data_IF_839213880895
#
_entry.id   IF_839213880895
#
_cell.length_a   1.000
_cell.length_b   1.000
_cell.length_c   1.000
_cell.angle_alpha   90.00
_cell.angle_beta   90.00
_cell.angle_gamma   90.00
#
_symmetry.space_group_name_H-M   'P 1'
#
loop_
_entity.id
_entity.type
_entity.pdbx_description
1 polymer ?
#
# COMPACT_ATOMS: atom_id res chain seq x y z
N UNK A 1 -22.18 -51.24 -36.17
CA UNK A 1 -20.98 -50.41 -35.92
C UNK A 1 -21.51 -49.02 -35.77
N UNK A 2 -21.85 -48.89 -34.80
CA UNK A 2 -21.76 -47.36 -34.37
C UNK A 2 -21.45 -46.49 -32.93
N UNK A 3 -21.08 -46.02 -32.71
CA UNK A 3 -20.18 -45.69 -31.44
C UNK A 3 -21.14 -45.23 -30.19
N UNK A 4 -20.57 -45.58 -28.92
CA UNK A 4 -21.59 -45.54 -27.45
C UNK A 4 -21.31 -43.74 -27.19
N UNK A 5 -22.30 -42.64 -27.13
CA UNK A 5 -22.04 -41.57 -26.06
C UNK A 5 -22.07 -41.74 -24.76
N UNK A 6 -20.60 -41.90 -24.72
CA UNK A 6 -20.42 -41.87 -22.82
C UNK A 6 -20.63 -40.31 -22.47
N UNK A 7 -21.29 -40.11 -22.15
CA UNK A 7 -21.57 -38.09 -20.76
C UNK A 7 -20.11 -38.01 -20.52
N UNK A 8 -19.39 -37.32 -20.25
CA UNK A 8 -18.13 -36.82 -19.44
C UNK A 8 -18.50 -36.30 -17.85
N UNK A 9 -18.36 -37.24 -17.22
CA UNK A 9 -18.23 -37.35 -15.76
C UNK A 9 -18.14 -36.24 -14.90
N UNK A 10 -19.02 -35.70 -14.10
CA UNK A 10 -18.75 -34.70 -12.71
C UNK A 10 -17.85 -34.95 -12.00
N UNK A 11 -16.66 -34.87 -12.36
CA UNK A 11 -15.51 -34.58 -11.19
C UNK A 11 -16.53 -33.89 -10.11
N UNK A 12 -15.62 -34.85 -8.56
CA UNK A 12 -16.21 -34.43 -7.95
C UNK A 12 -14.94 -33.15 -7.28
N UNK A 13 -15.38 -32.05 -7.26
CA UNK A 13 -14.35 -30.97 -6.54
C UNK A 13 -14.61 -31.43 -4.82
N UNK A 14 -14.10 -32.36 -3.89
CA UNK A 14 -14.22 -32.41 -3.13
C UNK A 14 -12.38 -32.21 -2.74
N UNK A 15 -11.84 -30.80 -2.16
CA UNK A 15 -11.22 -30.66 -1.11
C UNK A 15 -11.51 -29.05 -0.18
N UNK A 16 -11.64 -29.68 1.00
CA UNK A 16 -12.11 -28.59 1.58
C UNK A 16 -11.55 -27.33 1.44
N UNK A 17 -12.13 -25.91 1.21
CA UNK A 17 -11.16 -24.37 0.53
C UNK A 17 -11.27 -23.87 1.96
N UNK A 18 -10.93 -24.70 3.34
CA UNK A 18 -10.89 -23.97 4.60
C UNK A 18 -9.33 -23.52 5.07
N UNK A 19 -8.68 -24.19 4.71
CA UNK A 19 -7.27 -23.80 4.64
C UNK A 19 -5.90 -23.60 3.66
N UNK A 20 -5.88 -22.42 3.66
CA UNK A 20 -4.67 -21.15 3.06
C UNK A 20 -5.20 -19.76 2.66
N UNK A 21 -4.22 -18.66 3.58
CA UNK A 21 -5.04 -16.98 3.54
C UNK A 21 -5.50 -16.29 4.92
N UNK A 22 -4.64 -17.11 5.81
CA UNK A 22 -4.61 -16.05 6.80
C UNK A 22 -3.72 -14.80 5.87
N UNK A 23 -4.04 -13.79 5.21
CA UNK A 23 -3.66 -13.04 4.18
C UNK A 23 -2.35 -12.02 4.96
N UNK A 24 -1.57 -12.45 4.73
CA UNK A 24 -0.06 -11.44 4.91
C UNK A 24 -0.75 -10.03 4.95
N UNK A 25 -0.17 -9.56 6.12
CA UNK A 25 -0.22 -8.02 5.80
C UNK A 25 0.46 -7.28 5.76
N UNK A 26 1.07 -6.15 4.85
CA UNK A 26 2.36 -5.51 4.83
C UNK A 26 1.67 -3.69 5.27
N UNK A 27 2.23 -3.54 6.10
CA UNK A 27 2.09 -2.34 6.81
C UNK A 27 3.69 -1.43 6.45
N UNK A 28 4.61 -2.34 7.03
CA UNK A 28 6.09 -2.12 6.81
C UNK A 28 7.23 -2.54 5.72
N UNK A 29 8.30 -2.28 5.33
CA UNK A 29 8.81 -2.76 4.35
C UNK A 29 9.59 -3.90 5.13
N UNK A 30 9.84 -5.08 4.62
CA UNK A 30 10.22 -5.93 4.80
C UNK A 30 11.74 -5.76 4.78
N UNK A 31 13.03 -6.36 5.92
CA UNK A 31 14.04 -5.85 5.41
C UNK A 31 15.07 -6.54 4.06
N UNK A 32 14.93 -7.46 3.55
CA UNK A 32 15.10 -7.75 1.84
C UNK A 32 14.59 -6.97 0.97
N UNK A 33 13.17 -6.34 1.59
CA UNK A 33 12.45 -5.14 0.00
C UNK A 33 12.65 -3.87 0.14
N UNK A 34 13.54 -3.86 1.67
CA UNK A 34 14.39 -2.04 2.16
C UNK A 34 15.92 -2.39 1.66
N UNK A 35 16.64 -3.43 1.59
CA UNK A 35 17.63 -3.51 1.12
C UNK A 35 17.86 -3.66 -0.48
N UNK A 36 16.36 -4.29 -1.12
CA UNK A 36 16.47 -3.91 -2.83
C UNK A 36 16.15 -2.34 -3.14
N UNK A 37 15.75 -1.81 -2.21
CA UNK A 37 15.59 -0.17 -2.87
C UNK A 37 16.45 0.79 -2.20
N UNK A 38 17.49 0.01 -1.06
CA UNK A 38 18.54 0.57 -0.94
C UNK A 38 20.08 0.67 -2.12
N UNK A 39 20.12 -0.25 -2.41
CA UNK A 39 20.58 -0.96 -3.49
C UNK A 39 20.60 -0.46 -5.24
N UNK A 40 19.50 0.36 -5.25
CA UNK A 40 19.33 1.07 -6.53
C UNK A 40 19.77 2.64 -6.59
N UNK A 41 20.23 3.24 -7.44
CA UNK A 41 20.39 4.51 -7.81
C UNK A 41 19.49 5.54 -6.76
N UNK A 42 20.68 6.42 -6.23
CA UNK A 42 19.96 7.37 -5.06
C UNK A 42 19.89 8.82 -5.28
N UNK A 43 20.37 8.92 -6.43
CA UNK A 43 20.53 10.71 -6.90
C UNK A 43 19.59 10.93 -8.40
N UNK A 44 18.91 9.68 -8.57
CA UNK A 44 17.66 10.06 -9.44
C UNK A 44 16.30 10.27 -8.70
N UNK A 45 15.64 10.75 -9.82
CA UNK A 45 14.24 10.99 -9.21
C UNK A 45 13.17 9.69 -8.96
N UNK A 46 12.47 9.75 -8.12
CA UNK A 46 11.83 8.32 -7.71
C UNK A 46 10.01 8.36 -7.84
N UNK A 47 9.30 7.49 -7.97
CA UNK A 47 7.82 7.46 -7.77
C UNK A 47 7.57 6.51 -6.85
N UNK A 48 6.51 6.89 -6.06
CA UNK A 48 6.33 6.01 -5.02
C UNK A 48 4.65 5.44 -4.71
N UNK A 49 4.61 4.46 -5.94
CA UNK A 49 3.02 4.09 -5.58
C UNK A 49 2.52 3.63 -4.82
N UNK A 50 1.78 4.35 -3.90
CA UNK A 50 1.14 3.58 -2.51
C UNK A 50 -0.45 3.33 -2.82
N UNK A 51 -0.98 1.60 -2.32
CA UNK A 51 -2.06 1.44 -3.09
C UNK A 51 -2.36 1.07 -1.31
N UNK A 52 -3.42 1.21 -0.59
CA UNK A 52 -4.25 1.37 0.99
C UNK A 52 -5.22 0.50 1.12
N UNK A 53 -5.34 -0.30 2.02
CA UNK A 53 -6.64 -0.99 2.53
C UNK A 53 -6.67 -0.28 4.24
N UNK A 54 -7.44 0.06 4.04
CA UNK A 54 -7.98 1.20 5.67
C UNK A 54 -8.70 0.03 6.48
N UNK A 55 -8.36 0.01 7.82
CA UNK A 55 -9.32 -0.43 8.93
C UNK A 55 -10.32 0.29 9.10
N UNK A 56 -11.66 -0.17 9.87
CA UNK A 56 -12.87 -0.24 9.76
C UNK A 56 -12.46 0.82 11.12
N UNK A 57 -11.88 0.42 12.24
CA UNK A 57 -11.54 1.17 13.09
C UNK A 57 -9.65 1.17 13.49
N UNK A 58 -9.31 2.44 13.94
CA UNK A 58 -8.25 2.44 14.11
C UNK A 58 -7.46 2.01 15.16
N UNK A 59 -6.52 1.14 15.05
CA UNK A 59 -5.40 0.83 15.79
C UNK A 59 -4.52 0.98 16.26
N UNK A 60 -4.38 2.05 17.42
CA UNK A 60 -3.43 3.19 18.00
C UNK A 60 -2.56 1.98 19.06
N UNK A 61 -1.66 2.41 19.45
CA UNK A 61 -0.56 1.51 20.29
C UNK A 61 -1.47 2.30 21.77
N UNK A 62 -1.65 1.30 22.85
CA UNK A 62 -2.04 1.69 24.33
C UNK A 62 -1.06 2.94 24.63
N UNK A 63 -2.09 3.55 24.98
CA UNK A 63 -1.66 5.18 25.58
C UNK A 63 -0.70 6.52 24.33
N UNK A 64 -0.79 5.71 23.01
CA UNK A 64 -1.01 7.06 22.56
C UNK A 64 -2.19 7.67 22.63
N UNK A 65 -2.07 9.31 21.68
CA UNK A 65 -2.58 10.61 22.44
C UNK A 65 -4.31 10.17 21.80
N UNK A 66 -4.25 9.18 20.56
CA UNK A 66 -5.36 9.24 20.01
C UNK A 66 -6.36 7.44 20.08
N UNK A 67 -5.81 6.76 21.43
CA UNK A 67 -5.87 5.57 21.58
C UNK A 67 -7.07 5.54 21.63
N UNK A 68 -8.33 4.51 21.81
CA UNK A 68 -9.79 4.89 22.15
C UNK A 68 -10.79 5.95 21.64
N UNK A 69 -10.03 6.72 20.87
CA UNK A 69 -11.38 7.75 20.32
C UNK A 69 -12.12 7.54 19.81
N UNK A 70 -12.31 6.01 19.21
CA UNK A 70 -12.98 5.37 17.83
C UNK A 70 -12.54 6.25 16.50
N UNK A 71 -11.54 6.50 16.26
CA UNK A 71 -11.38 7.03 14.90
C UNK A 71 -11.25 5.50 13.78
N UNK A 72 -12.11 5.94 13.18
CA UNK A 72 -12.10 4.60 11.52
C UNK A 72 -10.29 5.05 10.80
N UNK A 73 -9.42 3.99 10.26
CA UNK A 73 -8.48 3.82 9.53
C UNK A 73 -8.85 5.20 8.46
N UNK A 74 -9.45 5.86 7.64
CA UNK A 74 -9.46 6.56 6.85
C UNK A 74 -8.89 8.00 7.79
N UNK A 75 -9.71 8.04 9.25
CA UNK A 75 -9.58 9.49 9.74
C UNK A 75 -8.12 8.77 10.41
N UNK A 76 -7.68 8.07 10.87
CA UNK A 76 -6.24 8.55 10.93
C UNK A 76 -4.99 8.67 9.75
N UNK A 77 -5.31 7.70 9.05
CA UNK A 77 -4.68 8.25 8.07
C UNK A 77 -4.60 9.60 7.22
N UNK A 78 -5.79 10.03 7.74
CA UNK A 78 -6.09 11.80 7.22
C UNK A 78 -4.84 12.39 8.19
N UNK A 79 -5.07 12.35 9.17
CA UNK A 79 -4.11 13.02 10.62
C UNK A 79 -1.98 12.63 9.65
N UNK A 80 -2.36 11.39 9.65
CA UNK A 80 -1.28 10.99 9.45
C UNK A 80 -1.11 11.93 7.79
N UNK A 81 -1.26 12.37 7.06
CA UNK A 81 -1.00 12.66 6.14
C UNK A 81 -1.27 14.42 6.61
N UNK A 82 -2.02 14.82 7.18
CA UNK A 82 -1.86 16.26 7.83
C UNK A 82 -0.38 16.24 8.60
N UNK A 83 -0.14 15.42 9.49
CA UNK A 83 1.59 15.44 10.38
C UNK A 83 2.56 15.65 9.85
N UNK A 84 2.43 14.99 8.57
CA UNK A 84 3.73 13.89 7.78
C UNK A 84 3.66 15.35 6.60
N UNK A 85 2.60 16.00 6.42
CA UNK A 85 2.47 16.69 5.05
C UNK A 85 3.73 18.01 5.18
N UNK A 86 3.80 18.51 5.97
CA UNK A 86 4.82 19.50 5.83
C UNK A 86 6.32 19.15 5.84
N UNK A 87 6.31 17.72 6.16
CA UNK A 87 7.82 17.07 6.32
C UNK A 87 8.28 17.23 4.66
N UNK A 88 6.68 16.08 4.42
CA UNK A 88 7.17 15.45 2.56
C UNK A 88 7.12 16.78 1.54
N UNK A 89 6.52 17.75 2.17
CA UNK A 89 6.65 18.61 1.15
C UNK A 89 8.35 19.52 1.26
N UNK A 90 8.49 19.62 2.27
CA UNK A 90 10.42 20.44 2.93
C UNK A 90 11.61 19.53 2.36
N UNK A 91 11.11 18.02 1.88
CA UNK A 91 12.07 17.33 1.56
C UNK A 91 11.80 17.17 -0.08
N UNK A 92 10.91 18.16 -0.62
CA UNK A 92 10.36 17.89 -1.98
C UNK A 92 9.78 16.94 -3.08
N UNK A 93 8.98 16.46 -1.55
CA UNK A 93 7.89 15.92 -2.19
C UNK A 93 6.35 15.97 -2.95
N UNK A 94 5.80 15.51 -3.79
CA UNK A 94 4.78 16.27 -4.72
C UNK A 94 4.07 14.92 -4.61
N UNK A 95 2.46 14.88 -4.66
CA UNK A 95 2.15 14.18 -5.42
C UNK A 95 1.15 14.06 -6.40
N UNK A 96 1.94 12.98 -7.43
CA UNK A 96 1.80 13.63 -8.88
C UNK A 96 0.35 12.64 -9.29
N UNK A 97 -0.63 11.58 -8.48
CA UNK A 97 -1.11 11.29 -9.20
C UNK A 97 -2.18 10.73 -7.70
N UNK A 98 -3.76 10.83 -8.13
CA UNK A 98 -4.54 10.29 -6.77
C UNK A 98 -5.39 9.81 -7.64
N UNK A 99 -6.32 8.59 -6.37
CA UNK A 99 -6.94 8.02 -6.86
C UNK A 99 -7.74 7.50 -6.32
N UNK A 100 -9.49 7.12 -5.86
CA UNK A 100 -10.43 6.46 -5.04
C UNK A 100 -10.32 4.98 -6.18
N UNK A 101 -10.31 3.66 -5.20
CA UNK A 101 -10.49 2.37 -5.84
C UNK A 101 -11.97 2.37 -6.26
N UNK A 102 -12.06 1.67 -7.33
CA UNK A 102 -13.64 1.49 -8.22
C UNK A 102 -13.73 0.16 -8.25
N UNK A 103 -13.10 -0.51 -9.06
CA UNK A 103 -12.84 -2.10 -8.96
C UNK A 103 -11.81 -2.61 -9.37
N UNK A 104 -11.51 -4.29 -9.56
CA UNK A 104 -10.54 -4.51 -10.09
C UNK A 104 -10.77 -5.14 -11.95
N UNK A 105 -10.00 -4.66 -12.88
CA UNK A 105 -10.49 -5.24 -13.92
C UNK A 105 -10.04 -6.45 -14.09
N UNK A 106 -8.59 -6.54 -13.59
CA UNK A 106 -7.76 -7.49 -14.19
C UNK A 106 -6.94 -8.27 -12.76
N UNK A 107 -7.05 -9.12 -12.02
CA UNK A 107 -6.70 -9.41 -10.85
C UNK A 107 -7.44 -10.14 -9.37
N UNK A 108 -6.94 -10.79 -8.54
CA UNK A 108 -8.02 -11.54 -8.11
C UNK A 108 -9.00 -10.40 -6.85
N UNK A 109 -10.02 -11.21 -7.54
CA UNK A 109 -11.45 -10.68 -6.66
C UNK A 109 -11.35 -10.03 -4.83
N UNK A 110 -10.19 -11.36 -4.68
CA UNK A 110 -9.89 -10.42 -3.00
C UNK A 110 -8.89 -9.43 -2.51
N UNK A 111 -8.31 -8.86 -3.57
CA UNK A 111 -7.38 -7.51 -3.65
C UNK A 111 -8.24 -6.56 -3.92
N UNK A 112 -8.34 -5.90 -2.71
CA UNK A 112 -9.16 -4.42 -2.52
C UNK A 112 -8.23 -3.49 -2.14
N UNK A 113 -8.82 -2.10 -2.64
CA UNK A 113 -8.25 -1.11 -2.23
C UNK A 113 -9.18 0.00 -1.81
N UNK A 114 -8.69 0.53 -0.69
CA UNK A 114 -9.61 2.21 -0.29
C UNK A 114 -9.13 3.29 -1.71
N UNK A 115 -7.54 3.51 -1.48
CA UNK A 115 -7.18 4.81 -1.83
C UNK A 115 -5.67 4.82 -2.66
N UNK A 116 -5.44 5.19 -3.98
CA UNK A 116 -4.27 4.97 -4.40
C UNK A 116 -3.33 6.25 -4.73
N UNK A 117 -2.06 6.54 -4.41
CA UNK A 117 -1.58 7.44 -4.61
C UNK A 117 0.13 7.61 -5.47
N UNK A 118 0.48 8.42 -6.20
CA UNK A 118 1.99 8.45 -6.57
C UNK A 118 2.63 9.71 -5.93
N UNK A 119 3.02 9.35 -5.03
CA UNK A 119 4.21 10.43 -4.08
C UNK A 119 6.13 10.30 -5.19
N UNK A 120 6.12 11.09 -5.47
CA UNK A 120 7.79 11.81 -6.13
C UNK A 120 8.30 12.93 -5.06
N UNK A 121 9.52 12.35 -5.05
CA UNK A 121 10.29 12.62 -4.59
C UNK A 121 11.80 12.79 -5.54
N UNK A 122 12.23 14.15 -5.09
CA UNK A 122 13.57 14.26 -6.36
C UNK A 122 14.37 13.23 -6.51
N UNK A 123 14.76 12.78 -5.22
CA UNK A 123 15.61 11.12 -5.17
C UNK A 123 15.24 10.91 -4.02
N UNK A 124 16.00 9.56 -4.03
CA UNK A 124 15.78 8.39 -2.82
C UNK A 124 16.28 9.61 -0.99
N UNK A 125 17.01 9.83 -1.53
CA UNK A 125 18.47 10.50 0.17
C UNK A 125 17.19 11.08 0.25
N UNK A 126 16.00 12.14 -0.19
CA UNK A 126 14.82 12.84 0.23
C UNK A 126 13.91 11.70 1.33
N UNK A 127 13.41 10.75 0.42
CA UNK A 127 12.38 9.65 1.24
C UNK A 127 13.51 9.57 2.33
N UNK A 128 14.61 9.08 2.24
CA UNK A 128 15.58 8.83 3.90
C UNK A 128 15.20 10.00 4.85
N UNK A 129 15.93 11.02 4.29
CA UNK A 129 15.73 12.26 5.30
C UNK A 129 14.29 12.22 5.89
N UNK A 130 13.17 12.06 5.08
CA UNK A 130 11.58 12.28 5.53
C UNK A 130 11.94 10.74 6.31
N UNK A 131 11.84 9.60 6.61
CA UNK A 131 11.73 8.99 6.98
C UNK A 131 12.56 8.66 8.43
N UNK A 132 14.13 9.42 8.56
CA UNK A 132 14.35 9.82 9.53
C UNK A 132 14.23 11.31 10.33
N UNK A 133 12.99 11.71 10.04
CA UNK A 133 13.00 13.09 10.96
C UNK A 133 12.13 12.58 11.78
N UNK A 134 12.31 13.10 13.38
CA UNK A 134 11.64 12.59 14.24
C UNK A 134 9.88 12.80 14.48
N UNK A 135 9.65 14.08 13.82
CA UNK A 135 8.36 14.69 13.71
C UNK A 135 7.54 13.48 12.74
N UNK A 136 7.92 12.89 11.91
CA UNK A 136 7.62 11.60 10.83
C UNK A 136 7.41 10.71 11.69
N UNK A 137 8.57 10.20 12.47
CA UNK A 137 8.21 8.67 13.64
C UNK A 137 6.97 9.02 14.34
N UNK A 138 6.86 10.53 14.67
CA UNK A 138 5.83 10.57 15.75
C UNK A 138 4.73 10.60 14.48
N UNK A 139 4.31 10.83 13.45
CA UNK A 139 2.96 11.11 12.66
C UNK A 139 2.57 9.20 11.87
N UNK A 140 3.82 8.57 11.53
CA UNK A 140 3.77 7.38 11.04
C UNK A 140 3.61 6.38 11.71
N UNK A 141 2.75 6.89 13.45
CA UNK A 141 2.06 5.78 14.20
C UNK A 141 0.78 5.89 13.53
N UNK A 142 0.22 7.00 13.06
CA UNK A 142 -1.16 7.59 12.31
C UNK A 142 -1.15 6.63 11.24
N UNK A 143 -0.64 6.10 10.45
CA UNK A 143 -0.29 5.52 9.13
C UNK A 143 -0.19 4.03 9.29
N UNK A 144 0.19 3.48 10.37
CA UNK A 144 0.53 2.33 11.05
C UNK A 144 -1.10 1.80 11.78
N UNK A 145 -1.47 2.73 12.45
CA UNK A 145 -3.14 2.75 12.94
C UNK A 145 -4.04 2.34 11.68
N UNK A 146 -3.88 3.24 11.11
CA UNK A 146 -5.13 3.09 9.97
C UNK A 146 -5.42 2.30 9.33
N UNK A 147 -3.88 1.17 9.01
CA UNK A 147 -3.93 0.36 7.65
C UNK A 147 -4.33 -1.34 7.89
N UNK A 148 -5.10 -1.49 7.34
CA UNK A 148 -5.06 -3.66 7.44
C UNK A 148 -3.98 -3.53 6.65
N UNK A 149 -3.46 -3.59 5.42
CA UNK A 149 -2.51 -3.94 4.09
C UNK A 149 -1.99 -2.81 3.02
N UNK A 150 -1.05 -2.68 3.07
CA UNK A 150 -0.18 -1.43 1.92
C UNK A 150 0.65 -2.15 1.07
N UNK A 151 0.81 -1.49 -0.40
CA UNK A 151 1.96 -1.74 -1.35
C UNK A 151 2.45 -0.07 -1.18
N UNK A 152 3.81 0.16 -0.64
CA UNK A 152 4.77 1.03 -1.69
C UNK A 152 5.46 0.64 -2.76
N UNK A 153 5.74 1.06 -3.55
CA UNK A 153 6.60 0.05 -4.95
C UNK A 153 7.07 1.44 -5.64
N UNK A 154 8.39 1.30 -5.91
CA UNK A 154 9.45 2.51 -6.14
C UNK A 154 9.18 2.07 -8.20
N UNK A 155 9.03 3.28 -8.38
CA UNK A 155 9.14 2.88 -9.94
C UNK A 155 10.35 4.05 -10.38
N UNK A 156 11.01 3.93 -11.50
CA UNK A 156 11.57 5.14 -11.89
C UNK A 156 10.92 5.92 -12.78
N UNK A 157 10.74 7.49 -12.66
CA UNK A 157 9.80 8.30 -13.41
C UNK A 157 10.25 7.88 -14.77
N UNK A 158 9.21 8.20 -15.47
CA UNK A 158 9.18 8.32 -17.32
C UNK A 158 8.40 9.02 -17.99
N UNK A 159 9.04 9.98 -19.04
CA UNK A 159 7.95 11.18 -19.25
C UNK A 159 6.38 9.99 -20.16
N UNK A 160 5.32 10.51 -19.81
CA UNK A 160 3.99 9.87 -20.47
C UNK A 160 3.96 10.18 -21.95
N UNK A 161 4.02 8.93 -22.63
CA UNK A 161 4.30 8.96 -24.27
C UNK A 161 2.83 9.09 -24.40
N UNK A 162 2.81 8.98 -26.01
CA UNK A 162 1.04 8.73 -26.66
C UNK A 162 0.54 7.60 -26.36
N UNK A 163 1.21 7.10 -26.26
CA UNK A 163 0.72 5.04 -26.37
C UNK A 163 0.82 4.38 -25.09
N UNK A 164 0.73 3.46 -24.78
CA UNK A 164 1.29 2.34 -23.62
C UNK A 164 2.07 1.48 -23.97
#
# INVERSE_FOLDING_TARGET
>A
MERGRTRPGRIPCTRPLEERFVSETFIDPSPANFNAFKDLPRDEPIHMLNLLLYRDEAQYPEGHEHAGKGWSGRRAYHEYGKTSGPIFRRVGGTIVWRGTFQTMVTGPDSMRWDDGFVAQYPNSAAFFEMIKDPDYQLAVVNRTAALVDSRLIRFKPSEGGEGF
#
